data_IF_754876722974
#
_entry.id   IF_754876722974
#
_cell.length_a   1.000
_cell.length_b   1.000
_cell.length_c   1.000
_cell.angle_alpha   90.00
_cell.angle_beta   90.00
_cell.angle_gamma   90.00
#
_symmetry.space_group_name_H-M   'P 1'
#
loop_
_entity.id
_entity.type
_entity.pdbx_description
1 polymer ?
#
# COMPACT_ATOMS: atom_id res chain seq x y z
N UNK A 1 4.31 -7.95 30.25
CA UNK A 1 5.66 -8.20 30.37
C UNK A 1 6.60 -8.06 31.46
N UNK A 2 6.02 -6.66 32.63
CA UNK A 2 7.03 -6.54 33.45
C UNK A 2 7.52 -7.94 34.36
N UNK A 3 7.06 -8.56 34.26
CA UNK A 3 7.96 -9.80 35.37
C UNK A 3 7.20 -11.55 34.22
N UNK A 4 6.98 -11.53 33.31
CA UNK A 4 7.08 -12.49 32.53
C UNK A 4 7.68 -12.75 31.50
N UNK A 5 8.56 -13.67 30.99
CA UNK A 5 9.51 -14.25 29.79
C UNK A 5 8.99 -13.68 28.82
N UNK A 6 9.82 -12.76 28.09
CA UNK A 6 9.81 -12.72 26.38
C UNK A 6 8.79 -13.46 25.28
N UNK A 7 7.83 -13.62 24.57
CA UNK A 7 7.85 -14.50 23.64
C UNK A 7 8.49 -14.74 22.49
N UNK A 8 9.25 -15.71 21.80
CA UNK A 8 9.73 -16.23 20.65
C UNK A 8 8.99 -16.16 20.13
N UNK A 9 8.91 -14.76 18.91
CA UNK A 9 8.15 -14.37 18.14
C UNK A 9 8.69 -14.55 16.90
N UNK A 10 10.40 -15.06 16.59
CA UNK A 10 11.06 -14.90 15.56
C UNK A 10 10.88 -15.16 14.70
N UNK A 11 10.26 -16.68 14.34
CA UNK A 11 9.46 -17.04 13.64
C UNK A 11 8.45 -16.20 12.52
N UNK A 12 7.70 -15.89 13.48
CA UNK A 12 6.14 -15.09 12.74
C UNK A 12 6.53 -13.83 12.79
N UNK A 13 7.30 -13.21 12.99
CA UNK A 13 8.17 -11.69 12.89
C UNK A 13 8.39 -11.67 11.34
N UNK A 14 9.20 -12.72 11.03
CA UNK A 14 9.60 -12.64 9.91
C UNK A 14 8.91 -12.53 8.89
N UNK A 15 7.99 -13.95 8.95
CA UNK A 15 6.78 -14.30 8.06
C UNK A 15 6.03 -12.88 7.58
N UNK A 16 5.84 -11.92 9.00
CA UNK A 16 4.57 -10.69 9.27
C UNK A 16 5.53 -9.99 8.33
N UNK A 17 6.84 -9.49 8.40
CA UNK A 17 7.35 -8.56 7.93
C UNK A 17 7.40 -8.93 6.27
N UNK A 18 8.07 -10.16 5.75
CA UNK A 18 7.75 -10.44 4.26
C UNK A 18 6.33 -10.30 3.68
N UNK A 19 5.37 -11.12 4.28
CA UNK A 19 4.22 -10.34 4.24
C UNK A 19 4.00 -8.95 3.67
N UNK A 20 4.07 -8.07 4.76
CA UNK A 20 4.53 -6.81 4.84
C UNK A 20 4.89 -6.02 3.43
N UNK A 21 6.31 -6.24 2.98
CA UNK A 21 7.03 -6.45 1.87
C UNK A 21 6.17 -6.60 0.87
N UNK A 22 5.75 -7.72 0.63
CA UNK A 22 4.59 -8.11 -0.66
C UNK A 22 3.47 -7.20 -0.71
N UNK A 23 2.82 -6.82 0.38
CA UNK A 23 1.75 -5.94 0.15
C UNK A 23 2.48 -4.75 -0.19
N UNK A 24 3.16 -4.04 0.42
CA UNK A 24 3.70 -2.84 0.24
C UNK A 24 4.05 -2.37 -1.21
N UNK A 25 4.89 -3.44 -2.03
CA UNK A 25 5.15 -3.74 -3.23
C UNK A 25 3.93 -3.33 -4.16
N UNK A 26 2.96 -4.71 -3.31
CA UNK A 26 1.60 -4.65 -4.35
C UNK A 26 1.28 -3.21 -4.03
N UNK A 27 0.98 -2.19 -3.66
CA UNK A 27 0.37 -0.89 -3.47
C UNK A 27 1.27 -0.30 -4.17
N UNK A 28 2.88 0.15 -3.59
CA UNK A 28 3.47 0.50 -4.73
C UNK A 28 3.15 0.42 -6.53
N UNK A 29 3.15 -0.84 -6.80
CA UNK A 29 2.24 -0.94 -8.41
C UNK A 29 0.52 -0.97 -8.21
N UNK A 30 -0.14 -0.65 -7.59
CA UNK A 30 -1.39 0.31 -7.75
C UNK A 30 -1.51 1.72 -7.68
N UNK A 31 -0.80 2.41 -7.17
CA UNK A 31 -0.37 3.51 -7.42
C UNK A 31 0.17 4.20 -8.95
N UNK A 32 1.34 3.51 -8.75
CA UNK A 32 1.59 3.83 -10.00
C UNK A 32 1.52 3.43 -11.07
N UNK A 33 0.38 2.34 -11.23
CA UNK A 33 -0.40 2.24 -12.58
C UNK A 33 -2.27 3.26 -12.19
N UNK A 34 -2.63 3.72 -11.26
CA UNK A 34 -3.51 4.57 -10.83
C UNK A 34 -3.07 5.60 -11.10
N UNK A 35 -1.87 6.22 -11.45
CA UNK A 35 -1.93 7.44 -12.27
C UNK A 35 -0.59 8.17 -12.30
N UNK A 36 0.12 7.91 -11.08
CA UNK A 36 1.58 8.12 -11.08
C UNK A 36 2.29 7.72 -12.28
N UNK A 37 2.41 6.73 -12.49
CA UNK A 37 3.05 6.46 -13.87
C UNK A 37 2.37 6.64 -15.27
N UNK A 38 1.27 7.06 -14.84
CA UNK A 38 0.02 6.92 -16.05
C UNK A 38 -0.38 8.23 -16.21
N UNK A 39 0.32 9.63 -16.90
CA UNK A 39 -0.42 10.90 -16.86
C UNK A 39 -0.76 11.94 -15.56
N UNK A 40 -0.10 11.22 -14.42
CA UNK A 40 -0.12 12.25 -13.17
C UNK A 40 1.38 13.34 -14.02
N UNK A 41 1.18 14.47 -13.86
CA UNK A 41 2.39 15.88 -13.89
C UNK A 41 3.02 15.58 -13.01
N UNK A 42 3.49 14.93 -11.62
CA UNK A 42 3.83 15.21 -10.86
C UNK A 42 4.19 16.41 -10.08
N UNK A 43 2.82 17.37 -10.25
CA UNK A 43 2.71 18.62 -9.69
C UNK A 43 1.62 18.38 -9.02
N UNK A 44 0.81 19.65 -9.10
CA UNK A 44 -0.46 19.65 -8.35
C UNK A 44 -1.45 18.67 -9.40
N UNK A 45 -2.08 17.50 -9.27
CA UNK A 45 -3.00 16.88 -9.76
C UNK A 45 -4.02 16.83 -8.54
N UNK A 46 -5.42 17.21 -9.55
CA UNK A 46 -6.65 17.00 -8.49
C UNK A 46 -6.88 15.72 -8.08
N UNK A 47 -8.11 15.59 -7.68
CA UNK A 47 -8.41 14.10 -6.89
C UNK A 47 -9.42 14.61 -8.42
N UNK A 48 -9.70 12.64 -9.26
CA UNK A 48 -10.63 12.31 -9.75
C UNK A 48 -12.09 12.04 -9.44
N UNK A 49 -12.89 12.63 -9.34
CA UNK A 49 -13.82 11.77 -8.57
C UNK A 49 -14.72 11.22 -9.55
N UNK A 50 -14.78 11.28 -10.49
CA UNK A 50 -15.43 10.20 -11.60
C UNK A 50 -15.25 8.84 -11.42
N UNK A 51 -16.32 8.29 -12.69
CA UNK A 51 -15.89 6.58 -12.37
C UNK A 51 -15.38 6.05 -13.48
N UNK A 52 -14.11 6.74 -13.36
CA UNK A 52 -13.30 6.20 -14.10
C UNK A 52 -12.32 5.16 -14.17
N UNK A 53 -11.99 4.30 -14.12
CA UNK A 53 -11.09 3.00 -14.01
C UNK A 53 -9.86 3.39 -13.53
N UNK A 54 -9.45 4.45 -14.10
CA UNK A 54 -8.11 4.78 -13.54
C UNK A 54 -8.50 5.60 -12.19
N UNK A 55 -9.51 6.08 -11.89
CA UNK A 55 -9.67 6.97 -10.80
C UNK A 55 -10.00 6.15 -9.54
N UNK A 56 -11.25 5.16 -10.17
CA UNK A 56 -11.96 4.11 -8.91
C UNK A 56 -10.20 3.02 -8.19
N UNK A 57 -9.55 2.88 -9.23
CA UNK A 57 -8.43 2.18 -9.03
C UNK A 57 -7.31 2.95 -8.10
N UNK A 58 -7.08 4.08 -7.99
CA UNK A 58 -6.69 5.17 -7.29
C UNK A 58 -7.48 5.35 -5.59
N UNK A 59 -8.66 5.64 -5.95
CA UNK A 59 -9.09 5.08 -4.14
C UNK A 59 -9.33 3.73 -4.21
N UNK A 60 -8.89 2.36 -5.18
CA UNK A 60 -8.98 1.63 -3.85
C UNK A 60 -7.65 1.55 -3.72
N UNK A 61 -6.64 1.24 -4.41
CA UNK A 61 -5.11 1.71 -4.03
C UNK A 61 -5.07 2.77 -2.26
N UNK A 62 -5.79 3.49 -2.10
CA UNK A 62 -5.68 4.41 -1.43
C UNK A 62 -6.75 3.72 0.01
N UNK A 63 -7.67 2.91 0.25
CA UNK A 63 -8.68 2.60 0.95
C UNK A 63 -7.19 1.05 1.71
N UNK A 64 -6.55 0.85 0.57
CA UNK A 64 -5.68 -0.77 1.25
C UNK A 64 -4.41 -0.16 1.76
N UNK A 65 -3.79 0.88 1.83
CA UNK A 65 -3.21 1.72 2.50
C UNK A 65 -3.47 2.17 4.03
#
# INVERSE_FOLDING_TARGET
>A
MKNRPPFDLRRLLVFYNAAQVVFSTWLFYEFGMGGWFRGYSYRCQPVDYSQNPVAIRMAHASWWY
#
